data_IF_977082938414
#
_entry.id   IF_977082938414
#
_cell.length_a   1.000
_cell.length_b   1.000
_cell.length_c   1.000
_cell.angle_alpha   90.00
_cell.angle_beta   90.00
_cell.angle_gamma   90.00
#
_symmetry.space_group_name_H-M   'P 1'
#
loop_
_entity.id
_entity.type
_entity.pdbx_description
1 polymer ?
#
# COMPACT_ATOMS: atom_id res chain seq x y z
N UNK A 1 -31.11 9.68 -21.88
CA UNK A 1 -29.86 8.94 -21.06
C UNK A 1 -28.96 9.97 -21.03
N UNK A 2 -28.58 10.36 -20.12
CA UNK A 2 -27.11 10.93 -19.75
C UNK A 2 -26.12 10.48 -19.44
N UNK A 3 -25.28 10.23 -20.50
CA UNK A 3 -23.89 9.49 -20.36
C UNK A 3 -23.15 10.10 -19.23
N UNK A 4 -22.46 9.03 -18.43
CA UNK A 4 -22.07 9.82 -17.28
C UNK A 4 -20.71 10.18 -17.62
N UNK A 5 -20.57 11.41 -16.80
CA UNK A 5 -19.21 12.04 -16.84
C UNK A 5 -17.86 11.08 -17.06
N UNK A 6 -17.09 10.94 -17.98
CA UNK A 6 -15.59 10.17 -17.17
C UNK A 6 -14.91 10.49 -16.31
N UNK A 7 -14.99 11.97 -15.54
CA UNK A 7 -14.35 12.01 -14.15
C UNK A 7 -15.34 11.63 -13.36
N UNK A 8 -16.71 10.98 -13.30
CA UNK A 8 -16.93 10.27 -12.16
C UNK A 8 -17.39 8.48 -12.14
N UNK A 9 -16.43 8.39 -13.30
CA UNK A 9 -15.82 6.81 -13.01
C UNK A 9 -14.71 6.36 -12.17
N UNK A 10 -13.67 7.86 -11.64
CA UNK A 10 -12.92 7.74 -10.72
C UNK A 10 -13.56 6.75 -9.48
N UNK A 11 -12.91 5.77 -9.42
CA UNK A 11 -12.92 4.78 -7.48
C UNK A 11 -13.14 5.92 -6.76
N UNK A 12 -12.02 6.67 -6.86
CA UNK A 12 -11.12 7.38 -5.36
C UNK A 12 -10.75 8.94 -6.03
N UNK A 13 -11.04 9.64 -5.63
CA UNK A 13 -11.01 10.84 -5.42
C UNK A 13 -9.54 11.79 -5.07
N UNK A 14 -9.20 12.82 -5.57
CA UNK A 14 -8.15 12.98 -5.61
C UNK A 14 -7.05 13.25 -3.61
N UNK A 15 -8.20 13.46 -2.90
CA UNK A 15 -7.59 13.05 -1.33
C UNK A 15 -7.62 11.85 -1.07
N UNK A 16 -8.00 10.82 -1.36
CA UNK A 16 -7.95 9.55 -1.52
C UNK A 16 -6.63 8.91 -1.89
N UNK A 17 -6.70 9.06 -3.08
CA UNK A 17 -4.94 8.97 -3.74
C UNK A 17 -3.98 9.57 -3.10
N UNK A 18 -3.99 10.58 -2.68
CA UNK A 18 -2.86 11.42 -2.05
C UNK A 18 -2.87 10.57 -0.48
N UNK A 19 -3.79 10.33 0.33
CA UNK A 19 -3.94 9.13 0.93
C UNK A 19 -3.25 7.95 1.62
N UNK A 20 -3.75 7.25 0.04
CA UNK A 20 -3.77 6.27 -0.25
C UNK A 20 -1.44 6.00 -0.39
N UNK A 21 -0.96 6.92 -1.20
CA UNK A 21 0.25 7.33 -1.07
C UNK A 21 0.74 7.10 -0.23
N UNK A 22 0.50 8.19 0.72
CA UNK A 22 1.24 8.41 2.06
C UNK A 22 0.99 7.22 2.63
N UNK A 23 0.05 6.64 2.73
CA UNK A 23 -0.24 5.35 4.01
C UNK A 23 0.81 3.94 3.00
N UNK A 24 1.34 3.91 1.67
CA UNK A 24 1.50 3.08 1.01
C UNK A 24 3.31 3.43 1.41
N UNK A 25 3.91 4.71 1.01
CA UNK A 25 5.03 5.08 2.06
C UNK A 25 5.73 4.73 3.22
N UNK A 26 4.42 4.94 4.08
CA UNK A 26 4.94 4.44 5.61
C UNK A 26 5.10 2.89 5.52
N UNK A 27 4.10 2.51 5.06
CA UNK A 27 4.10 0.46 4.96
C UNK A 27 5.27 0.01 4.35
N UNK A 28 5.93 0.75 3.21
CA UNK A 28 7.02 0.95 2.72
C UNK A 28 8.20 0.76 3.66
N UNK A 29 8.32 1.52 3.57
CA UNK A 29 9.50 1.85 4.87
C UNK A 29 9.34 0.96 5.90
N UNK A 30 8.44 0.98 7.07
CA UNK A 30 8.48 -0.24 7.42
C UNK A 30 8.40 -1.61 7.33
N UNK A 31 8.27 -1.88 6.42
CA UNK A 31 8.18 -3.17 5.63
C UNK A 31 9.81 -3.91 5.67
N UNK A 32 10.70 -2.94 5.41
CA UNK A 32 12.07 -2.99 5.43
C UNK A 32 12.44 -2.52 6.14
N UNK A 33 11.99 -1.65 7.37
CA UNK A 33 13.00 -1.82 8.96
C UNK A 33 12.18 -2.94 9.62
N UNK A 34 11.11 -3.29 9.14
CA UNK A 34 10.79 -4.76 10.43
C UNK A 34 11.55 -5.93 9.60
N UNK A 35 11.81 -6.47 8.17
CA UNK A 35 12.79 -7.01 7.78
C UNK A 35 14.35 -7.58 7.64
N UNK A 36 14.20 -5.53 7.81
CA UNK A 36 15.91 -5.84 8.63
C UNK A 36 16.15 -6.05 10.38
N UNK A 37 15.34 -5.35 11.29
CA UNK A 37 15.48 -5.91 12.20
C UNK A 37 15.27 -7.84 12.53
N UNK A 38 14.67 -7.96 11.70
CA UNK A 38 13.98 -9.59 11.76
C UNK A 38 15.04 -10.42 11.89
N UNK A 39 15.24 -9.94 11.05
CA UNK A 39 17.41 -10.89 10.01
C UNK A 39 18.07 -10.09 10.91
N UNK A 40 18.58 -9.54 11.80
CA UNK A 40 19.51 -8.79 12.38
C UNK A 40 19.66 -9.65 13.86
N UNK A 41 18.12 -10.13 14.05
CA UNK A 41 18.23 -10.54 15.38
C UNK A 41 17.82 -12.15 15.31
N UNK A 42 17.51 -12.52 13.98
CA UNK A 42 17.81 -14.05 13.12
C UNK A 42 16.48 -14.89 14.05
N UNK A 43 15.58 -14.29 13.59
CA UNK A 43 14.42 -14.16 14.15
C UNK A 43 13.72 -15.76 13.64
N UNK A 44 12.74 -16.60 14.83
CA UNK A 44 12.40 -17.57 13.80
C UNK A 44 11.45 -17.31 12.48
N UNK A 45 11.29 -18.67 11.67
CA UNK A 45 10.41 -18.18 10.35
C UNK A 45 9.35 -17.92 10.58
N UNK A 46 8.38 -18.27 11.59
CA UNK A 46 6.70 -17.84 11.23
C UNK A 46 6.99 -16.16 12.02
N UNK A 47 7.56 -15.24 12.50
CA UNK A 47 7.76 -14.03 12.97
C UNK A 47 8.90 -13.13 11.38
N UNK A 48 9.32 -13.84 10.42
CA UNK A 48 9.69 -13.36 9.50
C UNK A 48 8.57 -13.11 8.11
N UNK A 49 7.72 -14.22 7.96
CA UNK A 49 6.69 -14.03 7.70
C UNK A 49 5.60 -12.96 7.85
N UNK A 50 5.84 -12.20 9.20
CA UNK A 50 5.06 -10.74 9.33
C UNK A 50 5.12 -9.99 8.64
N UNK A 51 6.33 -9.72 7.88
CA UNK A 51 6.60 -8.58 6.85
C UNK A 51 6.25 -8.59 5.65
N UNK A 52 5.38 -9.78 5.45
CA UNK A 52 4.53 -9.78 4.04
C UNK A 52 3.27 -8.75 4.28
N UNK A 53 2.90 -8.38 5.62
CA UNK A 53 1.85 -8.20 6.12
C UNK A 53 1.66 -6.17 5.35
N UNK A 54 2.80 -6.16 5.64
CA UNK A 54 2.93 -4.25 5.32
C UNK A 54 3.65 -4.24 4.22
N UNK A 55 4.13 -5.42 3.26
CA UNK A 55 4.33 -5.16 2.21
C UNK A 55 2.91 -5.41 1.30
N UNK A 56 1.91 -6.06 1.56
CA UNK A 56 0.59 -6.32 0.83
C UNK A 56 -0.52 -4.81 1.02
N UNK A 57 -0.08 -4.48 2.32
CA UNK A 57 -0.87 -2.89 2.34
C UNK A 57 0.23 -2.09 1.56
N UNK A 58 1.33 -1.74 1.49
CA UNK A 58 1.90 -1.32 0.39
C UNK A 58 1.95 -1.24 -1.01
N UNK A 59 1.83 -2.72 -1.49
CA UNK A 59 1.38 -3.00 -2.92
C UNK A 59 0.14 -2.44 -2.94
N UNK A 60 -1.25 -3.06 -2.31
CA UNK A 60 -2.81 -2.67 -2.74
C UNK A 60 -2.73 -0.92 -2.20
N UNK A 61 -2.21 -0.21 -2.16
CA UNK A 61 -2.10 1.35 -1.73
C UNK A 61 -1.53 1.72 -3.33
N UNK A 62 -0.49 1.12 -3.85
CA UNK A 62 0.20 1.94 -5.10
C UNK A 62 -0.84 1.25 -6.18
N UNK A 63 -1.54 -0.07 -6.00
CA UNK A 63 -2.23 -0.99 -7.25
C UNK A 63 -3.23 0.35 -7.26
N UNK A 64 -4.54 0.82 -6.09
CA UNK A 64 -5.20 1.48 -5.67
C UNK A 64 -5.39 2.62 -6.61
N UNK A 65 -4.05 3.52 -6.27
CA UNK A 65 -3.46 4.64 -7.12
C UNK A 65 -3.47 4.62 -8.41
N UNK A 66 -2.70 3.51 -8.86
CA UNK A 66 -3.20 3.04 -10.65
C UNK A 66 -4.09 2.66 -11.23
N UNK A 67 -5.03 2.50 -10.41
CA UNK A 67 -6.24 1.94 -11.08
C UNK A 67 -7.40 3.35 -10.96
N UNK A 68 -7.10 4.58 -10.44
CA UNK A 68 -7.50 5.51 -10.20
C UNK A 68 -7.21 7.20 -11.25
N UNK A 69 -6.93 6.43 -12.58
CA UNK A 69 -6.81 7.22 -14.04
C UNK A 69 -7.44 6.95 -14.92
#
# INVERSE_FOLDING_TARGET
MTVPDPGDLANIGADGRQLRLFIGVIFFFFTFGQALLLTAFDMPLPLRVSVFVPAWITALCLLQVRGST
#
